data_IF_359022410065
#
_entry.id   IF_359022410065
#
_cell.length_a   1.000
_cell.length_b   1.000
_cell.length_c   1.000
_cell.angle_alpha   90.00
_cell.angle_beta   90.00
_cell.angle_gamma   90.00
#
_symmetry.space_group_name_H-M   'P 1'
#
loop_
_entity.id
_entity.type
_entity.pdbx_description
1 polymer ?
#
# COMPACT_ATOMS: atom_id res chain seq x y z
N UNK A 1 20.08 -28.40 10.16
CA UNK A 1 20.12 -28.28 9.04
C UNK A 1 21.28 -27.16 8.72
N UNK A 2 22.31 -27.42 7.56
CA UNK A 2 22.85 -26.47 6.88
C UNK A 2 22.13 -25.88 6.27
N UNK A 3 22.17 -24.81 6.18
CA UNK A 3 21.28 -23.77 5.16
C UNK A 3 21.47 -24.38 3.52
N UNK A 4 20.56 -24.94 2.68
CA UNK A 4 20.77 -24.98 1.24
C UNK A 4 21.18 -24.35 0.54
N UNK A 5 22.51 -23.60 -0.18
CA UNK A 5 22.55 -22.99 -1.01
C UNK A 5 22.28 -23.14 -2.50
N UNK A 6 21.77 -22.08 -3.02
CA UNK A 6 21.27 -21.85 -4.04
C UNK A 6 21.73 -20.55 -5.17
N UNK A 7 21.75 -21.01 -6.09
CA UNK A 7 22.45 -19.42 -7.65
C UNK A 7 22.15 -19.09 -8.08
N UNK A 8 21.50 -17.68 -8.06
CA UNK A 8 20.27 -17.00 -8.48
C UNK A 8 21.45 -15.94 -9.34
N UNK A 9 21.26 -15.94 -10.80
CA UNK A 9 21.80 -15.25 -11.74
C UNK A 9 21.11 -13.31 -11.78
N UNK A 10 21.86 -13.02 -11.40
CA UNK A 10 21.46 -11.19 -11.36
C UNK A 10 22.86 -10.14 -12.66
N UNK A 11 22.31 -9.16 -12.89
CA UNK A 11 22.75 -8.18 -13.02
C UNK A 11 24.22 -8.12 -12.32
N UNK A 12 25.29 -7.57 -13.12
CA UNK A 12 26.15 -7.33 -12.66
C UNK A 12 26.09 -5.97 -11.74
N UNK A 13 25.39 -5.44 -12.32
CA UNK A 13 24.94 -3.74 -11.55
C UNK A 13 24.40 -4.12 -10.32
N UNK A 14 23.23 -5.12 -10.41
CA UNK A 14 22.81 -5.32 -9.29
C UNK A 14 23.40 -6.35 -8.20
N UNK A 15 24.20 -6.75 -8.75
CA UNK A 15 25.43 -7.56 -7.74
C UNK A 15 26.05 -6.69 -6.85
N UNK A 16 27.14 -5.64 -7.41
CA UNK A 16 27.95 -4.64 -6.77
C UNK A 16 26.79 -3.69 -5.97
N UNK A 17 25.42 -2.96 -6.12
CA UNK A 17 24.90 -2.64 -5.39
C UNK A 17 25.00 -3.66 -4.13
N UNK A 18 23.98 -4.51 -4.21
CA UNK A 18 24.24 -5.58 -3.15
C UNK A 18 25.24 -5.78 -2.15
N UNK A 19 26.77 -5.89 -2.83
CA UNK A 19 27.89 -5.82 -1.88
C UNK A 19 28.08 -4.66 -1.72
N UNK A 20 27.96 -3.43 -2.13
CA UNK A 20 27.88 -1.86 -1.17
C UNK A 20 27.25 -2.32 -0.21
N UNK A 21 26.11 -2.42 -0.23
CA UNK A 21 25.34 -2.22 1.17
C UNK A 21 26.02 -3.55 1.95
N UNK A 22 26.50 -4.32 1.64
CA UNK A 22 27.08 -5.31 2.62
C UNK A 22 28.27 -4.68 3.00
N UNK A 23 28.78 -4.08 2.33
CA UNK A 23 30.31 -3.59 3.00
C UNK A 23 29.97 -2.42 3.43
N UNK A 24 28.74 -1.49 3.78
CA UNK A 24 28.36 -0.63 4.47
C UNK A 24 27.91 -0.92 6.01
N UNK A 25 27.48 -2.11 5.90
CA UNK A 25 26.94 -2.50 7.24
C UNK A 25 28.09 -3.10 8.23
N UNK A 26 29.29 -3.16 7.91
CA UNK A 26 30.40 -3.47 7.94
C UNK A 26 30.84 -5.07 8.33
N UNK A 27 32.40 -5.39 9.08
CA UNK A 27 33.18 -6.59 8.55
C UNK A 27 31.85 -7.88 8.95
N UNK A 28 31.49 -8.51 8.13
CA UNK A 28 30.70 -10.18 9.02
C UNK A 28 29.68 -10.05 8.21
N UNK A 29 28.69 -9.03 7.72
CA UNK A 29 27.54 -8.87 6.85
C UNK A 29 27.91 -9.50 5.88
N UNK A 30 26.75 -11.12 5.31
CA UNK A 30 26.93 -11.78 4.14
C UNK A 30 25.71 -11.23 3.02
N UNK A 31 25.87 -11.17 1.89
CA UNK A 31 25.47 -10.76 0.59
C UNK A 31 23.32 -11.80 1.29
N UNK A 32 23.66 -13.15 2.04
CA UNK A 32 22.69 -13.63 2.18
C UNK A 32 21.70 -12.94 3.53
N UNK A 33 22.39 -12.11 4.19
CA UNK A 33 21.95 -11.20 4.82
C UNK A 33 21.10 -10.34 4.55
N UNK A 34 21.82 -9.52 3.71
CA UNK A 34 21.75 -8.19 3.05
C UNK A 34 19.96 -8.45 2.58
N UNK A 35 20.22 -9.62 1.92
CA UNK A 35 18.84 -10.40 0.65
C UNK A 35 17.50 -11.03 1.79
N UNK A 36 18.40 -11.10 3.18
CA UNK A 36 16.79 -11.94 4.18
C UNK A 36 16.33 -10.14 4.67
N UNK A 37 17.26 -9.28 4.52
CA UNK A 37 16.63 -8.46 5.53
C UNK A 37 15.82 -7.04 4.30
N UNK A 38 16.77 -7.32 3.28
CA UNK A 38 15.60 -6.83 2.38
C UNK A 38 14.30 -6.92 1.79
N UNK A 39 13.85 -8.61 2.09
CA UNK A 39 12.85 -9.17 1.80
C UNK A 39 11.85 -8.81 3.38
N UNK A 40 12.48 -8.83 4.27
CA UNK A 40 11.69 -8.59 5.39
C UNK A 40 11.36 -7.25 5.33
N UNK A 41 11.50 -6.56 5.00
CA UNK A 41 11.60 -4.53 5.09
C UNK A 41 10.36 -4.71 3.84
N UNK A 42 10.56 -5.60 2.49
CA UNK A 42 9.86 -5.37 1.35
C UNK A 42 8.04 -5.99 1.80
N UNK A 43 8.40 -7.23 2.66
CA UNK A 43 7.05 -7.96 3.83
C UNK A 43 6.32 -6.87 4.63
N UNK A 44 7.60 -6.14 5.27
CA UNK A 44 6.53 -4.78 6.29
C UNK A 44 6.33 -3.62 5.34
N UNK A 45 7.27 -2.90 4.54
CA UNK A 45 6.26 -2.53 3.86
C UNK A 45 4.63 -2.53 3.06
N UNK A 46 5.17 -4.12 2.45
CA UNK A 46 3.93 -4.04 1.73
C UNK A 46 2.11 -4.14 2.62
N UNK A 47 2.84 -4.95 3.85
CA UNK A 47 1.52 -4.78 4.73
C UNK A 47 0.99 -3.58 5.35
N UNK A 48 1.89 -2.69 5.54
CA UNK A 48 1.74 -1.74 5.80
C UNK A 48 0.79 -0.72 4.64
N UNK A 49 1.00 -0.65 3.36
CA UNK A 49 0.45 -0.51 2.60
C UNK A 49 -1.35 -1.18 2.65
N UNK A 50 -1.04 -2.61 2.50
CA UNK A 50 -2.35 -3.20 2.38
C UNK A 50 -2.93 -2.37 4.01
N UNK A 51 -2.18 -2.32 4.67
CA UNK A 51 -3.13 -1.72 6.05
C UNK A 51 -4.18 -0.42 6.13
N UNK A 52 -3.06 0.86 5.19
CA UNK A 52 -3.07 1.64 4.92
C UNK A 52 -4.59 2.16 4.36
N UNK A 53 -4.48 0.85 2.58
CA UNK A 53 -5.59 0.63 2.06
C UNK A 53 -6.60 0.36 2.71
N UNK A 54 -6.79 -0.65 3.54
CA UNK A 54 -7.67 -1.22 4.28
C UNK A 54 -8.51 -0.09 5.23
N UNK A 55 -7.56 0.90 6.09
CA UNK A 55 -8.22 1.71 6.78
C UNK A 55 -8.81 2.96 6.13
N UNK A 56 -8.04 3.48 4.74
CA UNK A 56 -9.01 4.24 3.92
C UNK A 56 -9.94 3.82 3.49
N UNK A 57 -10.64 2.49 2.80
CA UNK A 57 -11.76 2.01 2.42
C UNK A 57 -12.97 1.61 3.48
N UNK A 58 -12.63 1.13 5.04
CA UNK A 58 -13.71 0.87 6.10
C UNK A 58 -13.63 2.56 6.57
N UNK A 59 -13.32 3.92 6.28
CA UNK A 59 -13.48 5.25 6.69
C UNK A 59 -14.17 5.60 5.16
N UNK A 60 -14.17 5.22 4.09
CA UNK A 60 -15.34 5.39 2.88
C UNK A 60 -16.16 4.67 3.32
N UNK A 61 -16.41 3.53 3.22
CA UNK A 61 -17.48 2.50 4.08
C UNK A 61 -18.43 3.08 5.03
N UNK A 62 -17.81 3.70 6.01
CA UNK A 62 -18.07 4.26 7.64
C UNK A 62 -18.48 5.53 7.32
N UNK A 63 -18.43 6.20 5.84
CA UNK A 63 -18.85 7.92 5.39
C UNK A 63 -20.01 7.99 5.54
N UNK A 64 -21.07 7.20 6.39
CA UNK A 64 -22.62 7.80 6.96
C UNK A 64 -23.20 9.01 7.12
N UNK A 65 -22.09 10.32 7.30
CA UNK A 65 -22.30 11.34 7.06
C UNK A 65 -21.60 12.11 5.79
N UNK A 66 -20.85 11.37 4.68
CA UNK A 66 -20.99 11.65 3.61
C UNK A 66 -22.28 11.13 3.21
N UNK A 67 -22.78 9.97 3.25
CA UNK A 67 -24.44 9.43 2.76
C UNK A 67 -25.10 10.06 3.05
N UNK A 68 -25.24 10.45 4.27
CA UNK A 68 -26.65 11.65 4.69
C UNK A 68 -26.58 13.14 3.82
N UNK A 69 -25.25 13.27 3.69
CA UNK A 69 -25.15 14.81 2.79
C UNK A 69 -25.62 14.49 1.23
N UNK A 70 -25.04 13.44 0.99
CA UNK A 70 -25.06 13.07 -0.25
C UNK A 70 -27.62 13.10 -0.69
N UNK A 71 -27.62 12.10 0.15
CA UNK A 71 -28.97 12.23 0.37
C UNK A 71 -30.10 13.38 0.09
N UNK A 72 -29.58 13.80 1.18
CA UNK A 72 -30.09 15.38 1.60
C UNK A 72 -29.89 16.48 0.35
N UNK A 73 -29.19 16.37 -0.55
CA UNK A 73 -29.00 17.19 -1.58
C UNK A 73 -29.41 16.55 -2.70
N UNK A 74 -29.96 15.03 -2.69
CA UNK A 74 -30.93 14.65 -3.68
C UNK A 74 -32.00 14.67 -3.63
N UNK A 75 -32.63 14.65 -2.19
CA UNK A 75 -34.24 15.20 -1.91
C UNK A 75 -34.02 16.79 -2.41
N UNK A 76 -33.54 17.48 -1.70
CA UNK A 76 -33.83 18.76 -1.99
C UNK A 76 -33.45 19.54 -3.67
N UNK A 77 -32.96 18.96 -4.48
CA UNK A 77 -32.76 18.29 -6.12
C UNK A 77 -34.36 17.98 -6.68
N UNK A 78 -34.32 16.84 -5.85
CA UNK A 78 -35.95 16.19 -6.11
C UNK A 78 -36.89 17.06 -6.32
N UNK A 79 -37.10 17.94 -5.17
CA UNK A 79 -38.30 19.23 -4.34
C UNK A 79 -38.12 20.11 -5.49
N UNK A 80 -37.38 20.43 -5.50
CA UNK A 80 -37.30 21.79 -6.38
C UNK A 80 -37.63 21.06 -7.98
N UNK A 81 -36.95 20.24 -8.56
CA UNK A 81 -37.80 19.25 -10.12
C UNK A 81 -39.04 19.51 -10.20
N UNK A 82 -40.05 18.70 -8.79
CA UNK A 82 -41.24 18.86 -9.05
C UNK A 82 -41.87 19.95 -8.45
N UNK A 83 -41.42 20.51 -7.83
CA UNK A 83 -42.12 22.26 -7.73
C UNK A 83 -42.11 23.05 -9.05
N UNK A 84 -40.86 22.51 -10.12
CA UNK A 84 -41.28 23.56 -10.99
C UNK A 84 -42.24 22.69 -12.42
N UNK A 85 -42.12 21.10 -12.21
CA UNK A 85 -43.24 20.31 -12.81
C UNK A 85 -44.42 21.01 -12.43
N UNK A 86 -45.00 20.86 -11.25
CA UNK A 86 -46.20 21.09 -10.27
C UNK A 86 -46.82 22.61 -10.72
N UNK A 87 -45.52 23.58 -11.42
CA UNK A 87 -46.29 25.22 -11.89
C UNK A 87 -45.97 25.36 -13.46
N UNK A 88 -45.99 24.08 -13.92
CA UNK A 88 -46.00 24.19 -15.73
C UNK A 88 -47.41 23.63 -16.29
#
# INVERSE_FOLDING_TARGET
>A
MPAEMTTIKVPKSLRDRLNAIADERGRGTTLADVLTELIARHEVEKTRARLAYLETVQAAEADEAGMARAARRAENAARVLREREARR
#
